data_IF_914752762689
#
_entry.id   IF_914752762689
#
_cell.length_a   1.000
_cell.length_b   1.000
_cell.length_c   1.000
_cell.angle_alpha   90.00
_cell.angle_beta   90.00
_cell.angle_gamma   90.00
#
_symmetry.space_group_name_H-M   'P 1'
#
loop_
_entity.id
_entity.type
_entity.pdbx_description
1 polymer ?
#
# COMPACT_ATOMS: atom_id res chain seq x y z
N UNK A 1 -22.05 -59.12 15.78
CA UNK A 1 -23.24 -58.76 14.89
C UNK A 1 -22.63 -57.39 14.27
N UNK A 2 -22.02 -57.31 12.94
CA UNK A 2 -22.83 -57.10 11.75
C UNK A 2 -22.95 -56.07 11.87
N UNK A 3 -22.23 -55.29 10.10
CA UNK A 3 -22.73 -54.54 9.75
C UNK A 3 -24.04 -55.30 8.68
N UNK A 4 -24.86 -54.04 7.93
CA UNK A 4 -25.62 -54.43 6.88
C UNK A 4 -24.56 -53.46 6.22
N UNK A 5 -24.82 -53.64 4.68
CA UNK A 5 -24.32 -52.99 3.98
C UNK A 5 -25.28 -52.47 2.93
N UNK A 6 -25.15 -51.14 2.17
CA UNK A 6 -25.24 -50.68 0.75
C UNK A 6 -26.92 -50.73 0.42
N UNK A 7 -27.84 -49.51 0.26
CA UNK A 7 -28.46 -49.34 -0.32
C UNK A 7 -28.38 -47.93 -1.20
N UNK A 8 -27.80 -47.92 -2.48
CA UNK A 8 -27.90 -46.70 -3.26
C UNK A 8 -29.31 -46.25 -3.50
N UNK A 9 -29.56 -44.55 -3.83
CA UNK A 9 -30.52 -44.11 -4.20
C UNK A 9 -29.71 -43.24 -5.59
N UNK A 10 -30.05 -43.26 -6.59
CA UNK A 10 -29.78 -42.08 -7.75
C UNK A 10 -30.82 -40.61 -7.27
N UNK A 11 -30.29 -39.67 -8.02
CA UNK A 11 -30.70 -38.01 -8.15
C UNK A 11 -32.00 -38.10 -8.68
N UNK A 12 -32.99 -36.82 -8.27
CA UNK A 12 -34.17 -36.64 -8.65
C UNK A 12 -33.69 -34.29 -8.42
N UNK A 13 -33.58 -34.10 -9.21
CA UNK A 13 -34.25 -33.20 -10.43
C UNK A 13 -32.77 -32.30 -11.47
N UNK A 14 -33.97 -32.80 -12.61
CA UNK A 14 -33.81 -32.95 -14.44
C UNK A 14 -34.75 -31.34 -13.94
N UNK A 15 -33.68 -30.33 -14.67
CA UNK A 15 -34.20 -29.27 -15.44
C UNK A 15 -33.64 -29.45 -16.84
N UNK A 16 -33.67 -29.69 -18.25
CA UNK A 16 -33.71 -29.42 -19.39
C UNK A 16 -34.53 -27.88 -19.25
N UNK A 17 -34.48 -27.09 -20.13
CA UNK A 17 -33.27 -26.34 -21.15
C UNK A 17 -33.46 -24.83 -20.95
N UNK A 18 -32.72 -24.25 -21.44
CA UNK A 18 -32.72 -23.07 -22.81
C UNK A 18 -31.22 -22.42 -23.14
N UNK A 19 -30.78 -22.29 -23.72
CA UNK A 19 -30.03 -21.99 -24.85
C UNK A 19 -29.08 -20.91 -24.67
N UNK A 20 -27.65 -20.62 -24.48
CA UNK A 20 -26.91 -19.92 -25.49
C UNK A 20 -26.42 -18.32 -24.49
N UNK A 21 -24.96 -18.75 -23.60
CA UNK A 21 -24.24 -17.12 -23.66
C UNK A 21 -22.82 -18.17 -23.38
N UNK A 22 -21.68 -17.79 -24.22
CA UNK A 22 -20.67 -17.48 -23.91
C UNK A 22 -19.54 -18.76 -23.01
N UNK A 23 -18.43 -19.46 -23.61
CA UNK A 23 -17.52 -20.45 -23.06
C UNK A 23 -17.20 -19.62 -21.64
N UNK A 24 -16.83 -20.60 -20.59
CA UNK A 24 -16.29 -19.99 -19.07
C UNK A 24 -15.23 -19.49 -19.58
N UNK A 25 -14.75 -18.23 -18.95
CA UNK A 25 -13.81 -17.74 -19.11
C UNK A 25 -12.37 -18.89 -18.39
N UNK A 26 -11.33 -18.97 -19.17
CA UNK A 26 -10.30 -19.71 -18.77
C UNK A 26 -9.64 -19.54 -17.26
N UNK A 27 -9.44 -21.04 -16.65
CA UNK A 27 -9.08 -21.62 -15.74
C UNK A 27 -7.36 -20.61 -15.48
N UNK A 28 -7.33 -19.62 -14.84
CA UNK A 28 -6.02 -19.32 -15.00
C UNK A 28 -5.34 -19.75 -13.89
N UNK A 29 -4.92 -21.12 -14.37
CA UNK A 29 -3.55 -22.05 -13.63
C UNK A 29 -2.42 -21.22 -14.34
N UNK A 30 -1.99 -20.64 -13.81
CA UNK A 30 -0.57 -19.75 -13.63
C UNK A 30 0.53 -21.04 -13.69
N UNK A 31 0.73 -21.58 -14.73
CA UNK A 31 1.43 -22.39 -15.01
C UNK A 31 3.26 -21.64 -15.11
N UNK A 32 3.68 -22.19 -14.10
CA UNK A 32 5.22 -21.50 -13.87
C UNK A 32 6.70 -22.50 -14.84
N UNK A 33 6.94 -21.45 -15.55
CA UNK A 33 7.81 -21.66 -16.44
C UNK A 33 8.50 -21.77 -15.43
N UNK A 34 9.95 -22.83 -15.08
CA UNK A 34 11.26 -22.85 -14.99
C UNK A 34 11.98 -21.71 -15.25
N UNK A 35 12.42 -21.08 -14.04
CA UNK A 35 13.84 -20.39 -14.30
C UNK A 35 14.63 -20.15 -14.98
N UNK A 36 14.69 -19.49 -16.51
CA UNK A 36 15.86 -18.97 -17.49
C UNK A 36 15.72 -17.28 -16.60
N UNK A 37 16.92 -17.11 -16.49
CA UNK A 37 17.00 -15.69 -16.55
C UNK A 37 17.01 -15.06 -18.06
N UNK A 38 15.93 -14.19 -18.25
CA UNK A 38 15.23 -13.34 -19.14
C UNK A 38 15.23 -12.38 -18.83
N UNK A 39 16.41 -11.06 -19.92
CA UNK A 39 16.53 -9.99 -19.15
C UNK A 39 15.25 -8.97 -19.24
N UNK A 40 14.80 -8.36 -17.67
CA UNK A 40 14.49 -7.47 -17.12
C UNK A 40 14.33 -6.20 -17.56
N UNK A 41 13.53 -5.34 -17.86
CA UNK A 41 13.59 -4.16 -18.14
C UNK A 41 14.90 -3.64 -16.72
N UNK A 42 15.83 -2.99 -17.07
CA UNK A 42 16.69 -3.11 -15.68
C UNK A 42 16.20 -2.04 -15.48
N UNK A 43 15.53 -1.95 -13.94
CA UNK A 43 15.00 -1.05 -12.53
C UNK A 43 16.04 -0.27 -12.32
N UNK A 44 17.13 0.33 -13.20
CA UNK A 44 18.09 1.21 -12.15
C UNK A 44 17.80 1.58 -10.79
N UNK A 45 19.06 1.42 -9.64
CA UNK A 45 18.89 0.69 -8.52
C UNK A 45 18.17 2.65 -8.04
N UNK A 46 17.49 2.39 -7.71
CA UNK A 46 16.51 3.93 -7.40
C UNK A 46 17.78 4.39 -6.05
N UNK A 47 18.46 3.60 -5.51
CA UNK A 47 19.53 4.16 -4.38
C UNK A 47 20.47 4.57 -4.38
N UNK A 48 21.05 3.97 -6.55
CA UNK A 48 22.43 4.38 -6.68
C UNK A 48 22.17 5.90 -7.79
N UNK A 49 21.43 6.25 -7.78
CA UNK A 49 20.74 7.45 -8.69
C UNK A 49 21.27 8.95 -7.61
N UNK A 50 21.98 8.56 -6.75
CA UNK A 50 21.97 10.15 -5.69
C UNK A 50 23.86 10.36 -5.66
N UNK A 51 24.26 9.61 -6.61
CA UNK A 51 26.37 10.21 -6.37
C UNK A 51 26.69 9.61 -8.29
N UNK A 52 25.85 9.88 -9.04
CA UNK A 52 26.45 9.74 -10.60
C UNK A 52 27.00 11.13 -11.08
N UNK A 53 28.14 11.50 -11.12
CA UNK A 53 28.64 12.72 -11.93
C UNK A 53 28.08 12.49 -13.67
N UNK A 54 27.79 13.26 -14.24
CA UNK A 54 27.02 13.94 -15.19
C UNK A 54 27.74 13.40 -16.59
N UNK A 55 27.10 12.18 -17.36
CA UNK A 55 26.92 11.85 -18.46
C UNK A 55 25.83 12.26 -19.33
N UNK A 56 25.61 12.74 -20.87
CA UNK A 56 24.38 13.54 -21.67
C UNK A 56 23.55 12.60 -21.86
N UNK A 57 22.62 12.02 -21.41
CA UNK A 57 21.24 10.77 -21.56
C UNK A 57 20.08 11.57 -20.45
N UNK A 58 19.33 12.19 -21.39
CA UNK A 58 18.19 13.09 -20.73
C UNK A 58 16.92 12.24 -19.93
N UNK A 59 17.70 11.05 -18.90
CA UNK A 59 16.73 10.49 -18.04
C UNK A 59 16.05 11.87 -16.78
N UNK A 60 15.32 12.38 -16.65
CA UNK A 60 14.44 13.53 -15.81
C UNK A 60 14.83 12.88 -14.58
N UNK A 61 15.66 12.72 -13.75
CA UNK A 61 15.88 12.30 -12.66
C UNK A 61 15.07 12.71 -11.85
N UNK A 62 13.62 12.21 -11.43
CA UNK A 62 12.82 12.84 -10.55
C UNK A 62 13.60 13.63 -9.30
N UNK A 63 14.02 14.64 -8.69
CA UNK A 63 14.56 15.28 -7.28
C UNK A 63 13.06 15.15 -6.49
N UNK A 64 13.50 14.45 -5.39
CA UNK A 64 12.78 14.01 -4.32
C UNK A 64 12.25 15.52 -4.03
N UNK A 65 11.10 15.96 -3.47
CA UNK A 65 10.55 17.27 -2.98
C UNK A 65 9.41 16.88 -2.47
N UNK A 66 9.62 15.59 -1.21
CA UNK A 66 8.42 15.60 0.14
C UNK A 66 8.87 16.42 0.76
N UNK A 67 7.52 16.87 1.11
CA UNK A 67 7.33 17.82 2.39
C UNK A 67 7.40 17.61 3.92
N UNK A 68 7.18 16.25 4.56
CA UNK A 68 7.15 15.79 5.83
C UNK A 68 8.10 14.13 5.70
N UNK A 69 7.97 13.57 4.83
CA UNK A 69 8.60 12.08 4.69
C UNK A 69 9.88 12.34 3.86
N UNK A 70 11.42 11.42 4.52
CA UNK A 70 11.74 11.27 3.18
C UNK A 70 11.05 10.18 2.27
N UNK A 71 11.65 9.83 0.99
CA UNK A 71 11.77 9.76 0.20
C UNK A 71 11.42 7.80 0.25
N UNK A 72 12.32 7.59 1.33
CA UNK A 72 11.70 6.06 1.47
C UNK A 72 12.25 6.02 3.21
N UNK A 73 11.41 5.27 3.06
CA UNK A 73 11.36 5.02 5.17
C UNK A 73 11.47 3.46 5.49
N UNK A 74 12.32 3.22 6.29
CA UNK A 74 12.04 1.87 6.62
C UNK A 74 11.40 1.50 8.29
N UNK A 75 10.85 0.51 8.51
CA UNK A 75 10.03 0.22 9.43
C UNK A 75 11.00 -0.74 10.38
N UNK A 76 11.54 -0.21 11.67
CA UNK A 76 11.90 -0.86 12.46
C UNK A 76 11.16 -1.53 13.83
N UNK A 77 11.03 -2.86 13.96
CA UNK A 77 10.54 -3.22 15.34
C UNK A 77 11.37 -2.79 16.40
N UNK A 78 10.58 -2.25 17.46
CA UNK A 78 11.44 -2.23 18.47
C UNK A 78 11.14 -4.10 19.73
N UNK A 79 11.87 -4.23 19.96
CA UNK A 79 11.94 -5.60 20.83
C UNK A 79 11.22 -6.06 21.62
N UNK A 80 10.21 -4.45 22.34
CA UNK A 80 10.08 -4.23 23.87
C UNK A 80 8.41 -4.21 23.69
N UNK A 81 8.03 -4.53 24.85
CA UNK A 81 6.58 -4.24 25.51
C UNK A 81 5.44 -3.15 24.75
N UNK A 82 6.49 -2.18 24.34
CA UNK A 82 5.30 -1.41 23.72
C UNK A 82 4.62 -1.43 22.51
N UNK A 83 4.85 -2.16 21.61
CA UNK A 83 4.62 -2.51 20.28
C UNK A 83 5.27 -1.14 19.18
N UNK A 84 6.17 -0.64 19.53
CA UNK A 84 6.37 1.05 18.64
C UNK A 84 7.32 0.25 17.47
N UNK A 85 6.91 0.91 16.70
CA UNK A 85 7.69 0.95 15.03
C UNK A 85 8.40 1.95 15.04
N UNK A 86 9.42 2.05 14.85
CA UNK A 86 10.27 3.11 14.35
C UNK A 86 10.67 3.38 13.23
N UNK A 87 10.39 4.47 12.37
CA UNK A 87 10.24 4.76 10.92
C UNK A 87 11.08 6.02 10.53
N UNK A 88 11.88 5.47 9.54
CA UNK A 88 13.14 6.35 9.14
C UNK A 88 13.80 5.81 8.09
N UNK A 89 14.94 6.68 7.26
CA UNK A 89 15.44 6.19 5.87
C UNK A 89 16.86 5.12 6.72
N UNK A 90 16.98 5.34 7.62
CA UNK A 90 18.37 3.90 8.51
C UNK A 90 17.41 4.21 9.93
N UNK A 91 18.22 2.91 10.59
CA UNK A 91 18.21 2.40 12.08
C UNK A 91 19.10 3.72 12.88
N UNK A 92 19.62 4.62 12.22
CA UNK A 92 20.77 5.65 12.88
C UNK A 92 19.69 6.69 12.92
N UNK A 93 19.09 7.33 12.01
CA UNK A 93 18.17 8.18 11.40
C UNK A 93 16.59 7.76 11.90
N UNK A 94 16.11 8.07 12.79
CA UNK A 94 14.69 7.76 13.58
C UNK A 94 14.37 8.96 13.76
N UNK A 95 13.01 9.48 12.42
CA UNK A 95 12.42 10.21 12.25
C UNK A 95 11.37 10.27 12.72
N UNK A 96 10.02 9.07 13.19
CA UNK A 96 8.99 8.73 12.86
C UNK A 96 8.81 7.80 14.22
N UNK A 97 7.43 7.44 14.90
CA UNK A 97 6.75 5.99 15.16
C UNK A 97 5.55 6.43 15.07
N UNK A 98 5.72 4.79 14.47
CA UNK A 98 4.01 4.19 14.77
C UNK A 98 3.85 3.22 16.02
N UNK A 99 3.07 3.84 16.98
CA UNK A 99 2.28 2.79 17.74
C UNK A 99 1.14 2.11 17.33
N UNK A 100 0.66 0.75 18.08
CA UNK A 100 -0.43 0.59 17.38
C UNK A 100 -0.93 0.96 19.52
N UNK A 101 -2.22 1.70 19.26
CA UNK A 101 -2.93 1.88 20.66
C UNK A 101 -3.77 0.77 21.32
N UNK A 102 -2.84 0.36 22.41
CA UNK A 102 -3.34 -1.04 22.84
C UNK A 102 -3.39 -0.49 24.62
N UNK A 103 -4.96 0.21 24.75
CA UNK A 103 -5.09 0.30 25.94
C UNK A 103 -6.52 -0.52 26.69
N UNK A 104 -6.49 -0.82 28.18
CA UNK A 104 -7.22 -2.05 28.69
C UNK A 104 -8.31 -0.94 28.42
N UNK A 105 -8.94 -0.28 28.34
CA UNK A 105 -9.80 0.76 28.04
C UNK A 105 -10.38 1.28 26.66
N UNK A 106 -9.22 1.01 25.64
CA UNK A 106 -9.52 1.38 24.42
C UNK A 106 -10.63 0.22 23.80
N UNK A 107 -11.67 0.58 22.95
CA UNK A 107 -12.30 -0.40 21.94
C UNK A 107 -12.05 0.18 20.79
N UNK A 108 -10.75 0.49 20.00
CA UNK A 108 -10.34 0.52 18.96
C UNK A 108 -9.32 -0.36 18.55
N UNK A 109 -9.28 -0.84 17.46
CA UNK A 109 -7.77 -1.21 16.88
C UNK A 109 -7.58 0.57 15.90
N UNK A 110 -6.12 1.15 16.27
CA UNK A 110 -5.58 1.78 16.01
C UNK A 110 -4.21 1.62 15.58
N UNK A 111 -3.77 2.80 15.17
CA UNK A 111 -2.08 3.12 14.91
C UNK A 111 -2.02 4.26 14.81
N UNK A 112 -1.13 4.95 15.62
CA UNK A 112 -0.99 6.88 16.04
C UNK A 112 0.32 6.58 15.49
N UNK A 113 0.51 7.51 14.37
CA UNK A 113 1.89 8.00 13.85
C UNK A 113 2.26 9.30 14.82
N UNK A 114 3.29 9.48 14.77
CA UNK A 114 4.51 10.14 15.96
C UNK A 114 5.08 11.19 14.78
N UNK A 115 5.21 12.37 15.22
CA UNK A 115 6.01 13.67 14.70
C UNK A 115 7.05 13.44 15.62
N UNK A 116 7.83 12.10 15.51
CA UNK A 116 9.28 12.16 16.53
C UNK A 116 9.29 10.39 16.60
N UNK A 117 10.91 9.66 17.12
CA UNK A 117 11.18 8.65 17.17
C UNK A 117 10.37 8.05 18.33
N UNK A 118 9.25 8.61 19.36
CA UNK A 118 8.55 7.90 20.02
C UNK A 118 6.76 8.16 20.02
N UNK A 119 6.60 7.68 21.09
CA UNK A 119 5.10 8.04 21.44
C UNK A 119 4.83 8.93 22.47
N UNK A 120 5.71 9.87 22.47
CA UNK A 120 5.83 10.91 23.47
C UNK A 120 5.94 11.93 22.55
N UNK A 121 5.95 11.86 21.20
CA UNK A 121 5.68 13.00 20.20
C UNK A 121 4.40 13.60 20.08
N UNK A 122 4.38 14.55 19.12
CA UNK A 122 3.34 15.39 18.85
C UNK A 122 2.44 14.30 17.91
N UNK A 123 0.97 14.04 17.72
CA UNK A 123 0.55 12.89 16.88
C UNK A 123 0.39 13.55 15.43
N UNK A 124 1.04 12.81 14.15
CA UNK A 124 0.57 13.14 12.93
C UNK A 124 -0.30 12.78 11.92
N UNK A 125 -0.88 11.42 12.93
CA UNK A 125 -2.33 10.98 12.26
C UNK A 125 -2.96 9.84 13.13
N UNK A 126 -4.22 9.67 13.18
CA UNK A 126 -4.53 8.20 14.16
C UNK A 126 -5.45 7.51 12.83
N UNK A 127 -5.05 6.40 12.48
CA UNK A 127 -5.87 5.43 11.77
C UNK A 127 -5.97 4.46 12.80
N UNK A 128 -7.47 3.78 12.22
CA UNK A 128 -8.28 2.96 12.85
C UNK A 128 -9.92 2.74 12.48
N UNK A 129 -10.37 1.56 13.79
CA UNK A 129 -11.63 1.67 13.40
C UNK A 129 -12.51 0.53 15.07
N UNK A 130 -12.76 1.19 14.82
CA UNK A 130 -13.89 0.04 16.12
C UNK A 130 -13.33 -1.39 15.99
N UNK A 131 -13.53 -1.70 17.41
CA UNK A 131 -12.52 -2.83 17.77
C UNK A 131 -13.60 -4.19 16.80
N UNK A 132 -14.99 -3.86 17.14
CA UNK A 132 -16.12 -5.00 16.89
C UNK A 132 -16.86 -4.61 15.67
N UNK A 133 -15.79 -3.62 14.25
CA UNK A 133 -16.24 -3.13 13.33
C UNK A 133 -16.26 -4.42 12.52
N UNK A 134 -16.93 -4.57 11.40
CA UNK A 134 -17.02 -5.26 10.50
C UNK A 134 -15.84 -5.31 9.60
N UNK A 135 -15.39 -6.36 9.15
CA UNK A 135 -14.07 -6.32 8.17
C UNK A 135 -14.46 -5.35 7.11
N UNK A 136 -15.71 -4.99 6.76
CA UNK A 136 -15.86 -4.20 5.46
C UNK A 136 -16.00 -2.74 5.90
N UNK A 137 -16.09 -2.55 7.49
CA UNK A 137 -16.27 -1.28 7.72
C UNK A 137 -15.00 -0.51 7.41
N UNK A 138 -15.12 1.46 6.95
CA UNK A 138 -14.01 1.69 6.39
C UNK A 138 -13.28 1.96 7.98
N UNK A 139 -12.46 2.42 7.38
CA UNK A 139 -11.04 2.55 8.76
C UNK A 139 -10.72 4.20 8.53
N UNK A 140 -11.09 4.89 9.67
CA UNK A 140 -11.24 6.30 9.55
C UNK A 140 -9.53 6.85 9.67
N UNK A 141 -9.17 8.03 9.07
CA UNK A 141 -7.95 8.48 9.40
C UNK A 141 -8.43 9.81 9.89
N UNK A 142 -7.56 10.65 10.95
CA UNK A 142 -8.01 11.27 11.51
C UNK A 142 -6.33 12.07 11.70
N UNK A 143 -6.17 13.57 10.95
CA UNK A 143 -5.02 14.32 11.55
C UNK A 143 -5.49 15.77 11.94
N UNK A 144 -4.48 15.64 13.52
CA UNK A 144 -5.08 16.64 14.19
C UNK A 144 -4.51 18.48 13.62
N UNK A 145 -5.46 19.52 14.27
CA UNK A 145 -5.23 20.51 13.86
C UNK A 145 -3.64 20.75 14.17
N UNK A 146 -2.95 21.60 13.09
CA UNK A 146 -1.47 22.48 13.19
C UNK A 146 -1.75 23.46 13.33
N UNK A 147 -1.78 24.14 14.53
CA UNK A 147 -1.61 25.71 15.34
C UNK A 147 -0.63 26.25 14.26
N UNK A 148 0.72 25.94 13.81
CA UNK A 148 1.66 26.51 13.23
C UNK A 148 1.87 26.89 12.21
N UNK A 149 0.46 25.75 11.15
CA UNK A 149 -0.05 26.23 9.65
C UNK A 149 -0.73 26.92 9.88
N UNK A 150 -1.81 27.74 11.04
CA UNK A 150 -3.20 28.42 10.84
C UNK A 150 -4.15 27.15 10.91
N UNK A 151 -3.79 26.12 10.97
CA UNK A 151 -5.22 25.22 10.72
C UNK A 151 -6.18 25.18 12.28
N UNK A 152 -7.19 25.68 12.05
CA UNK A 152 -8.16 25.02 13.90
C UNK A 152 -9.26 24.54 13.27
N UNK A 153 -9.17 23.14 12.88
CA UNK A 153 -9.67 22.09 12.37
C UNK A 153 -9.01 20.77 11.95
N UNK A 154 -9.21 19.75 12.45
CA UNK A 154 -8.54 18.67 11.96
C UNK A 154 -9.12 18.09 10.47
N UNK A 155 -8.24 17.40 10.04
CA UNK A 155 -8.66 16.76 8.72
C UNK A 155 -9.03 15.11 9.07
N UNK A 156 -10.07 14.68 8.60
CA UNK A 156 -10.96 13.63 8.57
C UNK A 156 -10.79 12.80 7.11
N UNK A 157 -10.15 11.66 7.16
CA UNK A 157 -10.62 10.89 5.83
C UNK A 157 -10.84 9.43 6.30
N UNK A 158 -11.54 8.63 4.77
CA UNK A 158 -11.96 7.19 5.50
C UNK A 158 -10.81 6.63 4.45
N UNK A 159 -10.21 5.39 4.83
CA UNK A 159 -9.64 4.12 3.86
C UNK A 159 -10.94 2.99 3.67
N UNK A 160 -11.30 2.76 2.72
CA UNK A 160 -12.29 1.65 2.41
C UNK A 160 -11.73 0.23 1.44
N UNK A 161 -12.69 -0.69 2.19
CA UNK A 161 -12.19 -2.00 1.29
C UNK A 161 -12.76 -1.72 -0.83
N UNK A 162 -12.46 -2.34 -1.18
CA UNK A 162 -12.05 -2.26 -3.07
C UNK A 162 -14.01 -2.33 -3.32
N UNK A 163 -14.18 -1.16 -4.25
CA UNK A 163 -15.63 -1.32 -4.34
C UNK A 163 -15.74 -2.36 -5.97
N UNK A 164 -16.56 -2.80 -5.95
CA UNK A 164 -17.25 -3.85 -6.78
C UNK A 164 -16.16 -3.53 -8.11
N UNK A 165 -16.42 -2.44 -8.94
CA UNK A 165 -15.41 -2.41 -9.72
C UNK A 165 -14.19 -1.81 -9.86
N UNK A 166 -13.45 -2.46 -8.90
CA UNK A 166 -11.77 -1.82 -8.98
C UNK A 166 -11.12 -3.01 -8.55
N UNK A 167 -10.40 -3.47 -9.00
CA UNK A 167 -9.09 -4.62 -8.86
C UNK A 167 -9.13 -5.14 -7.06
N UNK A 168 -9.91 -5.82 -7.17
CA UNK A 168 -10.09 -7.13 -5.71
C UNK A 168 -8.66 -7.43 -5.27
N UNK A 169 -7.78 -7.46 -5.78
CA UNK A 169 -6.29 -7.73 -5.22
C UNK A 169 -6.24 -7.27 -3.64
N UNK A 170 -6.38 -7.90 -2.76
CA UNK A 170 -6.10 -7.21 -1.44
C UNK A 170 -6.16 -5.94 -1.07
N UNK A 171 -6.73 -5.35 -1.92
CA UNK A 171 -6.61 -3.94 -1.82
C UNK A 171 -7.71 -2.44 -0.95
N UNK A 172 -7.31 -1.70 -0.55
CA UNK A 172 -7.72 -0.72 -0.21
C UNK A 172 -7.86 0.79 -1.01
N UNK A 173 -8.93 1.50 -0.64
CA UNK A 173 -9.16 3.14 -1.48
C UNK A 173 -9.50 4.15 -0.63
N UNK A 174 -8.74 4.87 -0.90
CA UNK A 174 -8.99 6.28 -0.26
C UNK A 174 -9.16 7.70 -0.81
N UNK A 175 -9.85 8.53 -0.73
CA UNK A 175 -9.76 9.95 -1.55
C UNK A 175 -9.61 11.01 -0.90
N UNK A 176 -8.81 11.85 -1.60
CA UNK A 176 -8.34 13.10 -0.76
C UNK A 176 -8.39 14.37 -1.66
N UNK A 177 -8.50 15.51 -1.22
CA UNK A 177 -7.99 16.35 -2.32
C UNK A 177 -6.32 16.48 -1.55
N UNK A 178 -5.87 17.18 -3.34
CA UNK A 178 -4.43 17.32 -3.19
C UNK A 178 -4.48 18.46 -4.11
N UNK A 179 -2.96 19.29 -3.85
CA UNK A 179 -2.64 20.73 -4.57
C UNK A 179 -3.30 21.27 -3.44
N UNK A 180 -2.96 23.07 -4.41
CA UNK A 180 -3.89 24.12 -3.56
C UNK A 180 -2.99 24.86 -3.49
N UNK A 181 -3.01 25.50 -2.46
CA UNK A 181 -2.21 27.00 -2.56
C UNK A 181 -1.09 26.80 -2.01
N UNK A 182 -0.73 25.46 -1.03
CA UNK A 182 0.36 25.06 -0.71
C UNK A 182 1.37 24.39 -1.69
N UNK A 183 1.31 24.06 -2.81
CA UNK A 183 1.49 23.10 -3.58
C UNK A 183 2.07 23.97 -5.18
N UNK A 184 1.06 25.27 -5.14
CA UNK A 184 1.24 26.33 -6.30
C UNK A 184 0.16 26.00 -7.33
N UNK A 185 -0.61 24.43 -7.44
CA UNK A 185 -1.71 23.94 -8.23
C UNK A 185 -2.60 23.80 -7.73
N UNK A 186 -3.54 23.72 -8.86
CA UNK A 186 -4.90 23.57 -8.72
C UNK A 186 -5.63 22.52 -7.57
N UNK A 187 -6.33 22.41 -6.67
CA UNK A 187 -6.70 21.45 -6.06
C UNK A 187 -8.04 21.13 -6.28
N UNK A 188 -7.36 19.19 -6.13
CA UNK A 188 -8.62 18.11 -6.85
C UNK A 188 -8.85 17.59 -6.14
N UNK A 189 -9.44 16.31 -6.44
CA UNK A 189 -10.14 15.65 -5.74
C UNK A 189 -9.66 14.47 -6.31
N UNK A 190 -8.62 13.54 -5.12
CA UNK A 190 -7.58 11.73 -6.12
C UNK A 190 -8.32 10.97 -5.17
N UNK A 191 -8.57 10.04 -6.06
CA UNK A 191 -8.49 8.48 -5.54
C UNK A 191 -7.23 7.76 -5.63
N UNK A 192 -7.27 6.69 -4.91
CA UNK A 192 -5.82 5.98 -4.80
C UNK A 192 -6.34 4.74 -4.33
N UNK A 193 -5.59 3.38 -4.46
CA UNK A 193 -5.83 2.13 -4.33
C UNK A 193 -4.50 1.58 -3.72
N UNK A 194 -4.11 1.06 -2.82
CA UNK A 194 -3.47 -0.09 -2.35
C UNK A 194 -3.43 -0.88 -3.25
N UNK A 195 -2.75 -1.74 -3.86
CA UNK A 195 -3.23 -2.95 -4.76
C UNK A 195 -1.88 -3.85 -4.60
N UNK A 196 -2.91 -5.23 -4.09
CA UNK A 196 -1.53 -6.53 -3.81
C UNK A 196 -0.28 -7.12 -4.82
N UNK A 197 0.68 -6.57 -4.55
CA UNK A 197 1.64 -7.17 -5.74
C UNK A 197 2.91 -8.28 -5.31
N UNK A 198 2.97 -8.87 -5.95
CA UNK A 198 4.31 -9.76 -6.32
C UNK A 198 5.26 -9.47 -7.21
N UNK A 199 5.08 -8.49 -7.88
CA UNK A 199 5.60 -7.96 -8.72
C UNK A 199 7.35 -7.45 -8.45
N UNK A 200 8.04 -7.26 -9.80
CA UNK A 200 9.14 -7.09 -9.26
C UNK A 200 9.90 -5.49 -8.49
N UNK A 201 8.91 -4.75 -8.85
CA UNK A 201 9.26 -3.24 -7.89
C UNK A 201 9.13 -3.51 -6.41
N UNK A 202 8.62 -4.90 -5.98
CA UNK A 202 7.98 -4.89 -4.32
C UNK A 202 9.36 -6.05 -4.09
N UNK A 203 9.82 -6.82 -5.06
CA UNK A 203 10.77 -8.04 -5.00
C UNK A 203 12.13 -7.19 -4.86
N UNK A 204 12.29 -5.91 -5.61
CA UNK A 204 13.88 -5.10 -5.58
C UNK A 204 13.82 -4.44 -4.10
N UNK A 205 12.66 -3.61 -4.09
CA UNK A 205 12.58 -2.74 -3.03
C UNK A 205 12.87 -3.40 -1.24
N UNK A 206 13.14 -4.94 -1.31
CA UNK A 206 12.89 -5.72 -0.31
C UNK A 206 14.56 -6.82 -0.60
N UNK A 207 14.77 -6.58 -1.77
CA UNK A 207 15.82 -7.29 -2.01
C UNK A 207 15.12 -8.99 -1.89
N UNK A 208 14.37 -8.92 -2.59
CA UNK A 208 13.79 -10.75 -2.68
C UNK A 208 12.76 -10.73 -1.83
N UNK A 209 11.53 -9.85 -1.05
CA UNK A 209 10.58 -9.79 -0.76
C UNK A 209 9.50 -10.69 -1.78
N UNK A 210 8.82 -11.43 -1.70
CA UNK A 210 7.78 -12.00 -2.37
C UNK A 210 6.11 -11.10 -2.32
N UNK A 211 6.09 -10.74 -1.37
CA UNK A 211 4.65 -10.04 -1.48
C UNK A 211 4.88 -8.34 -0.76
N UNK A 212 3.76 -7.39 -1.03
CA UNK A 212 4.02 -6.52 -0.86
C UNK A 212 2.38 -5.48 -1.36
N UNK A 213 2.99 -4.04 -1.75
CA UNK A 213 1.52 -3.31 -2.14
C UNK A 213 2.10 -2.35 -2.96
N UNK A 214 1.49 -1.67 -3.91
CA UNK A 214 1.55 -0.34 -4.71
C UNK A 214 0.39 0.36 -4.49
N UNK A 215 0.68 1.56 -4.47
CA UNK A 215 -0.02 2.47 -4.31
C UNK A 215 -0.68 3.35 -5.60
N UNK A 216 -1.93 3.01 -6.22
CA UNK A 216 -1.90 3.15 -7.35
C UNK A 216 -3.04 4.62 -7.61
N UNK A 217 -2.57 5.37 -8.15
CA UNK A 217 -3.90 6.98 -8.41
C UNK A 217 -4.42 6.45 -10.15
N UNK A 218 -5.71 6.74 -9.75
CA UNK A 218 -6.91 6.27 -10.21
C UNK A 218 -7.50 7.12 -11.22
N UNK A 219 -7.22 8.60 -11.04
CA UNK A 219 -8.10 9.57 -11.46
C UNK A 219 -7.48 9.33 -12.92
N UNK A 220 -6.09 9.30 -13.35
CA UNK A 220 -6.08 9.46 -14.72
C UNK A 220 -5.25 8.18 -15.49
N UNK A 221 -5.11 7.77 -16.95
CA UNK A 221 -4.96 6.95 -17.19
C UNK A 221 -3.56 6.87 -18.56
N UNK A 222 -2.66 7.18 -18.49
CA UNK A 222 -1.56 7.81 -18.99
C UNK A 222 -1.40 6.96 -20.42
N UNK A 223 -1.85 8.02 -21.78
CA UNK A 223 -2.08 7.23 -22.97
C UNK A 223 -0.56 6.48 -23.33
N UNK A 224 -1.41 5.07 -23.74
CA UNK A 224 -0.33 4.35 -24.34
C UNK A 224 1.00 3.26 -23.39
N UNK A 225 0.23 3.73 -21.84
CA UNK A 225 0.99 3.19 -20.18
C UNK A 225 0.18 1.85 -20.28
N UNK A 226 0.87 1.21 -19.64
CA UNK A 226 0.09 -0.38 -19.13
C UNK A 226 0.80 -1.46 -20.18
N UNK A 227 -0.33 -2.66 -20.24
CA UNK A 227 0.36 -3.92 -21.14
C UNK A 227 0.84 -4.71 -19.93
N UNK A 228 1.48 -5.80 -20.88
CA UNK A 228 2.52 -6.79 -20.52
C UNK A 228 3.58 -6.04 -19.49
N UNK A 229 4.24 -6.78 -18.86
CA UNK A 229 5.28 -6.79 -17.52
C UNK A 229 6.46 -6.12 -18.41
N UNK A 230 6.72 -6.72 -19.62
CA UNK A 230 8.05 -6.61 -20.56
C UNK A 230 7.68 -5.10 -21.05
N UNK A 231 6.83 -4.23 -22.07
CA UNK A 231 6.28 -3.75 -22.59
C UNK A 231 6.34 -2.05 -21.95
N UNK A 232 5.35 -2.30 -20.94
CA UNK A 232 5.01 -1.10 -19.88
C UNK A 232 6.12 -0.72 -19.43
N UNK A 233 6.16 1.12 -19.52
CA UNK A 233 6.71 1.66 -18.88
C UNK A 233 6.37 1.62 -17.57
N UNK A 234 8.23 1.77 -17.02
CA UNK A 234 8.33 1.68 -15.38
C UNK A 234 7.55 2.80 -14.47
N UNK A 235 6.74 2.12 -13.57
CA UNK A 235 6.02 3.19 -12.69
C UNK A 235 4.51 3.07 -12.92
N UNK A 236 4.40 2.35 -14.08
CA UNK A 236 2.58 2.14 -14.12
C UNK A 236 2.12 1.07 -13.76
N UNK A 237 1.17 0.49 -13.69
CA UNK A 237 0.14 -0.54 -13.46
C UNK A 237 -0.05 -1.47 -15.14
N UNK A 238 -0.50 -2.70 -15.25
CA UNK A 238 -0.81 -2.93 -16.69
C UNK A 238 -2.03 -2.44 -17.19
N UNK A 239 -2.87 -1.89 -16.49
CA UNK A 239 -4.37 -1.35 -16.83
C UNK A 239 -3.92 0.38 -17.01
N UNK A 240 -2.22 0.75 -16.64
CA UNK A 240 -1.90 1.89 -17.18
C UNK A 240 -2.19 3.19 -16.34
N UNK A 241 -2.18 3.08 -14.66
CA UNK A 241 -2.51 3.94 -13.78
C UNK A 241 -0.98 3.88 -12.97
N UNK A 242 -0.60 5.21 -13.03
CA UNK A 242 1.10 5.75 -12.44
C UNK A 242 0.74 4.81 -10.75
N UNK A 243 1.82 4.68 -10.60
CA UNK A 243 2.38 3.83 -8.76
C UNK A 243 3.23 5.18 -9.07
N UNK A 244 2.42 5.67 -7.85
CA UNK A 244 2.87 6.74 -6.56
C UNK A 244 3.42 6.38 -5.40
N UNK A 245 3.18 5.31 -4.70
CA UNK A 245 4.21 4.65 -3.59
C UNK A 245 4.07 3.23 -3.72
N UNK A 246 5.01 2.43 -2.68
CA UNK A 246 5.04 1.21 -2.96
C UNK A 246 5.82 1.11 -1.86
N UNK A 247 5.13 -0.07 -1.23
CA UNK A 247 5.00 -1.23 0.59
C UNK A 247 5.45 -2.32 0.10
N UNK A 248 6.73 -2.79 0.51
CA UNK A 248 7.34 -4.19 0.93
C UNK A 248 7.53 -4.45 2.00
N UNK A 249 6.92 -5.98 2.44
CA UNK A 249 7.38 -6.87 3.59
C UNK A 249 8.77 -7.57 3.39
N UNK A 250 9.45 -7.11 4.16
CA UNK A 250 10.53 -7.50 4.88
C UNK A 250 10.52 -8.98 5.81
N UNK A 251 9.60 -9.90 5.32
CA UNK A 251 9.51 -11.36 6.01
C UNK A 251 10.41 -11.85 6.61
N UNK A 252 12.31 -11.87 5.79
CA UNK A 252 13.77 -12.34 6.45
C UNK A 252 14.17 -11.13 6.94
N UNK A 253 13.94 -10.55 7.67
CA UNK A 253 14.10 -9.79 8.94
C UNK A 253 13.22 -9.84 9.83
N UNK A 254 14.26 -10.39 11.07
CA UNK A 254 13.68 -10.01 12.63
C UNK A 254 13.51 -8.84 12.96
N UNK A 255 14.50 -7.47 12.76
CA UNK A 255 14.06 -6.14 13.30
C UNK A 255 13.92 -5.26 12.07
N UNK A 256 13.76 -5.64 10.98
CA UNK A 256 12.97 -4.75 9.61
C UNK A 256 11.18 -5.31 9.29
N UNK A 257 10.68 -4.59 9.37
CA UNK A 257 9.19 -4.95 9.33
C UNK A 257 8.72 -4.33 7.93
N UNK A 258 9.03 -3.71 7.66
CA UNK A 258 8.39 -3.00 5.89
C UNK A 258 9.39 -2.09 5.39
N UNK A 259 9.06 -1.80 3.97
CA UNK A 259 9.79 -0.97 3.88
C UNK A 259 9.18 -0.26 2.70
N UNK A 260 8.55 1.16 2.59
CA UNK A 260 7.97 1.84 2.05
C UNK A 260 9.05 2.92 1.54
N UNK A 261 8.36 3.53 0.17
CA UNK A 261 9.04 4.44 -0.77
C UNK A 261 8.06 5.14 -1.80
N UNK A 262 8.06 6.52 -1.60
CA UNK A 262 6.68 7.24 -2.46
C UNK A 262 7.73 7.05 -3.94
N UNK A 263 6.84 6.88 -5.32
CA UNK A 263 7.06 6.95 -6.67
C UNK A 263 6.18 8.27 -7.49
N UNK A 264 6.63 8.07 -8.55
CA UNK A 264 5.85 8.96 -9.50
C UNK A 264 5.55 10.45 -9.04
N UNK A 265 5.12 10.73 -9.46
CA UNK A 265 4.19 12.41 -8.57
C UNK A 265 4.38 12.20 -7.23
N UNK A 266 4.25 10.78 -6.62
CA UNK A 266 4.10 10.89 -4.91
C UNK A 266 5.51 11.28 -4.48
N UNK A 267 7.13 11.66 -5.14
CA UNK A 267 7.66 11.77 -5.37
C UNK A 267 8.23 13.30 -5.43
N UNK A 268 7.20 14.24 -6.03
CA UNK A 268 7.42 15.61 -6.31
C UNK A 268 6.97 16.73 -5.39
N UNK A 269 6.01 16.10 -4.36
CA UNK A 269 5.81 17.20 -3.35
C UNK A 269 4.64 17.78 -3.96
N UNK A 270 3.88 17.50 -4.86
CA UNK A 270 3.03 18.16 -5.62
C UNK A 270 1.41 17.41 -5.04
N UNK A 271 1.34 16.51 -4.89
CA UNK A 271 0.33 15.33 -3.85
C UNK A 271 -0.07 16.75 -2.55
N UNK A 272 1.23 17.16 -1.93
CA UNK A 272 1.08 17.88 -1.07
C UNK A 272 1.53 16.99 0.84
N UNK A 273 1.61 17.78 1.39
CA UNK A 273 2.39 17.13 2.69
C UNK A 273 1.06 16.22 3.57
N UNK A 274 -0.19 16.88 3.51
CA UNK A 274 -1.44 15.96 3.91
C UNK A 274 -1.75 14.59 2.92
N UNK A 275 -1.71 14.81 2.11
CA UNK A 275 -1.41 13.15 1.23
C UNK A 275 -0.08 12.67 1.95
N UNK A 276 1.40 13.02 1.75
CA UNK A 276 2.25 12.00 2.39
C UNK A 276 1.89 11.51 3.66
N UNK A 277 1.55 11.91 4.69
CA UNK A 277 1.06 12.18 5.78
C UNK A 277 -0.31 10.27 5.46
N UNK A 278 -1.13 10.84 4.99
CA UNK A 278 -2.53 10.00 4.47
C UNK A 278 -1.76 8.92 4.11
N UNK A 279 -1.08 9.00 3.33
CA UNK A 279 -0.37 7.38 2.54
C UNK A 279 0.72 6.51 3.45
N UNK A 280 1.61 6.92 4.54
CA UNK A 280 2.33 6.65 5.58
C UNK A 280 0.97 5.83 5.94
N UNK A 281 0.45 6.34 7.23
CA UNK A 281 -0.65 5.72 7.76
C UNK A 281 -1.23 4.98 7.04
N UNK A 282 -1.73 5.11 6.28
CA UNK A 282 -2.56 4.05 5.02
C UNK A 282 -1.85 2.53 4.87
N UNK A 283 -0.83 2.74 4.57
CA UNK A 283 0.32 1.95 4.12
C UNK A 283 1.02 0.93 5.51
N UNK A 284 0.93 1.81 6.31
CA UNK A 284 0.99 0.84 8.32
C UNK A 284 -0.45 0.37 8.04
N UNK A 285 -1.18 0.76 8.27
CA UNK A 285 -2.90 0.12 8.51
C UNK A 285 -2.86 -0.90 7.53
N UNK A 286 -2.77 -0.50 5.90
CA UNK A 286 -2.41 -1.88 5.55
C UNK A 286 -1.77 -3.27 5.94
N UNK A 287 -0.67 -3.09 5.71
CA UNK A 287 0.26 -3.80 6.64
C UNK A 287 -0.58 -4.56 7.82
N UNK A 288 -0.48 -3.93 8.84
CA UNK A 288 -1.01 -4.11 9.81
C UNK A 288 -1.97 -5.11 10.41
N UNK A 289 -2.96 -4.85 9.42
CA UNK A 289 -4.33 -5.86 9.29
C UNK A 289 -4.20 -6.97 8.76
N UNK A 290 -2.96 -6.56 7.64
CA UNK A 290 -2.41 -8.11 6.74
C UNK A 290 -2.19 -8.68 7.99
N UNK A 291 -0.81 -8.29 8.75
CA UNK A 291 -0.33 -9.07 9.81
C UNK A 291 -1.43 -9.69 10.67
N UNK A 292 -1.89 -8.88 11.56
CA UNK A 292 -3.17 -9.51 12.39
C UNK A 292 -4.25 -10.46 11.66
N UNK A 293 -4.40 -10.08 9.83
CA UNK A 293 -5.61 -11.64 9.74
C UNK A 293 -5.07 -12.68 8.93
N UNK A 294 -3.77 -12.82 9.39
CA UNK A 294 -2.97 -13.71 8.65
C UNK A 294 -2.56 -14.64 10.19
N UNK A 295 -1.90 -13.83 11.30
CA UNK A 295 -2.36 -14.76 12.74
C UNK A 295 -3.48 -15.85 13.39
N UNK A 296 -4.59 -15.24 12.54
CA UNK A 296 -5.98 -15.43 12.67
C UNK A 296 -6.42 -16.94 12.28
N UNK A 297 -5.77 -17.20 11.21
CA UNK A 297 -6.37 -18.37 10.12
C UNK A 297 -5.17 -19.77 10.65
#
# INVERSE_FOLDING_TARGET
MSYPSGKQKEPVYSSTADTDLGAPPPSYDEAVPSAAQDNLPEYGNLSDNLNAEAGPSSCTTLTAATHKFPPTINCYFQWAFTRTFILGPSNEERLFAASPHAGWRTKRREIILHDGPTDKHPVLATIGKWWAAKAQTPATIVIPPREERGETSGFETEITGVPWGLDQSSARVFSMTVGGKETGTEARTERFQWRGSRGGEVSELAHGGTYGWKLVRLNEVAEGAGGSRREREAGYTSDGHEIVAILATNYKSLTKGLKFSFAGSGLTGLLGERWEIVTVATALWTWYTHIEGTEGS
#
